data_IF_201811343757
#
_entry.id   IF_201811343757
#
_cell.length_a   1.000
_cell.length_b   1.000
_cell.length_c   1.000
_cell.angle_alpha   90.00
_cell.angle_beta   90.00
_cell.angle_gamma   90.00
#
_symmetry.space_group_name_H-M   'P 1'
#
loop_
_entity.id
_entity.type
_entity.pdbx_description
1 polymer ?
#
# COMPACT_ATOMS: atom_id res chain seq x y z
N UNK A 1 20.60 -10.04 -15.90
CA UNK A 1 20.71 -10.73 -15.54
C UNK A 1 19.98 -11.01 -13.52
N UNK A 2 19.53 -12.07 -13.30
CA UNK A 2 19.25 -11.84 -12.07
C UNK A 2 19.69 -12.64 -11.02
N UNK A 3 20.87 -12.19 -10.07
CA UNK A 3 21.42 -12.81 -9.68
C UNK A 3 21.07 -13.76 -8.52
N UNK A 4 19.59 -13.65 -8.19
CA UNK A 4 18.65 -14.17 -7.23
C UNK A 4 18.07 -15.31 -7.74
N UNK A 5 17.80 -16.49 -7.00
CA UNK A 5 16.83 -17.48 -7.35
C UNK A 5 15.20 -17.33 -7.71
N UNK A 6 14.76 -17.88 -8.77
CA UNK A 6 13.67 -17.42 -9.57
C UNK A 6 12.33 -17.46 -8.25
N UNK A 7 12.36 -17.99 -7.23
CA UNK A 7 11.43 -18.14 -5.98
C UNK A 7 12.28 -17.54 -4.91
N UNK A 8 12.95 -16.59 -4.82
CA UNK A 8 14.01 -16.20 -3.45
C UNK A 8 12.91 -15.31 -3.05
N UNK A 9 13.00 -14.86 -1.98
CA UNK A 9 12.34 -13.57 -1.37
C UNK A 9 12.43 -12.10 -1.65
N UNK A 10 13.83 -12.54 -2.83
CA UNK A 10 14.04 -10.92 -3.84
C UNK A 10 13.04 -10.71 -5.01
N UNK A 11 13.14 -11.94 -5.69
CA UNK A 11 12.11 -11.92 -7.00
C UNK A 11 10.84 -12.07 -6.04
N UNK A 12 10.17 -12.74 -5.30
CA UNK A 12 8.92 -12.01 -4.81
C UNK A 12 8.67 -10.62 -4.33
N UNK A 13 9.83 -9.89 -3.71
CA UNK A 13 9.69 -7.95 -3.68
C UNK A 13 9.88 -7.40 -4.75
N UNK A 14 10.48 -7.68 -5.63
CA UNK A 14 10.40 -7.52 -7.01
C UNK A 14 8.87 -7.85 -7.73
N UNK A 15 8.31 -8.52 -7.91
CA UNK A 15 6.71 -8.52 -8.22
C UNK A 15 5.80 -7.73 -7.01
N UNK A 16 6.08 -8.03 -6.06
CA UNK A 16 5.03 -6.87 -5.36
C UNK A 16 5.15 -5.62 -5.39
N UNK A 17 6.57 -5.12 -5.58
CA UNK A 17 6.80 -3.73 -6.06
C UNK A 17 6.56 -3.56 -7.36
N UNK A 18 6.22 -4.13 -8.75
CA UNK A 18 5.55 -3.60 -9.24
C UNK A 18 3.64 -3.95 -9.52
N UNK A 19 3.27 -4.58 -8.44
CA UNK A 19 1.93 -4.71 -8.29
C UNK A 19 1.48 -3.57 -7.16
N UNK A 20 2.77 -2.59 -6.46
CA UNK A 20 2.09 -1.77 -5.80
C UNK A 20 1.25 -0.84 -7.07
N UNK A 21 1.74 -0.05 -7.52
CA UNK A 21 1.13 0.89 -8.51
C UNK A 21 -0.54 0.36 -8.53
N UNK A 22 -1.06 -0.74 -9.01
CA UNK A 22 -2.44 -1.65 -9.30
C UNK A 22 -3.00 -1.33 -7.57
N UNK A 23 -2.44 -1.52 -6.64
CA UNK A 23 -2.86 -2.31 -5.42
C UNK A 23 -3.27 -0.80 -4.53
N UNK A 24 -2.37 0.14 -4.99
CA UNK A 24 -2.25 2.06 -4.73
C UNK A 24 -3.58 2.63 -4.76
N UNK A 25 -3.70 2.21 -6.77
CA UNK A 25 -5.22 3.00 -7.18
C UNK A 25 -6.14 2.63 -6.58
N UNK A 26 -5.99 1.04 -6.44
CA UNK A 26 -7.05 0.52 -5.80
C UNK A 26 -7.59 0.70 -4.46
N UNK A 27 -6.72 1.01 -3.38
CA UNK A 27 -6.64 1.45 -2.29
C UNK A 27 -7.78 3.08 -2.04
N UNK A 28 -7.10 3.64 -3.08
CA UNK A 28 -7.36 4.93 -2.91
C UNK A 28 -9.33 4.92 -3.94
N UNK A 29 -8.95 3.78 -4.83
CA UNK A 29 -10.47 3.86 -5.35
C UNK A 29 -11.57 3.51 -4.46
N UNK A 30 -11.23 2.50 -3.43
CA UNK A 30 -11.80 2.10 -2.32
C UNK A 30 -12.26 3.78 -1.79
N UNK A 31 -11.34 4.84 -1.28
CA UNK A 31 -11.80 5.84 -0.59
C UNK A 31 -12.99 6.64 -0.92
N UNK A 32 -12.89 6.60 -2.78
CA UNK A 32 -13.35 7.58 -3.26
C UNK A 32 -15.23 6.91 -3.47
N UNK A 33 -15.45 5.88 -3.01
CA UNK A 33 -16.68 6.02 -2.72
C UNK A 33 -17.31 6.72 -1.10
N UNK A 34 -16.46 7.12 -0.63
CA UNK A 34 -16.60 7.44 0.73
C UNK A 34 -16.53 9.24 1.11
N UNK A 35 -15.91 9.44 -0.36
CA UNK A 35 -15.33 10.72 0.13
C UNK A 35 -16.03 11.47 -1.49
N UNK A 36 -16.58 10.84 -1.84
CA UNK A 36 -17.31 11.31 -3.40
C UNK A 36 -18.78 12.54 -2.90
N UNK A 37 -18.77 13.26 -3.33
CA UNK A 37 -20.04 14.45 -3.29
C UNK A 37 -21.58 13.61 -2.79
N UNK A 38 -21.72 12.70 -3.78
CA UNK A 38 -22.79 11.56 -3.62
C UNK A 38 -22.54 10.81 -2.03
N UNK A 39 -21.46 10.77 -1.72
CA UNK A 39 -21.66 10.22 -0.24
C UNK A 39 -21.79 11.25 0.56
N UNK A 40 -21.21 12.29 0.36
CA UNK A 40 -21.54 13.48 1.56
C UNK A 40 -22.83 13.67 1.84
N UNK A 41 -23.21 13.78 0.43
CA UNK A 41 -25.04 14.13 0.34
C UNK A 41 -25.50 13.02 1.38
N UNK A 42 -25.24 11.62 0.85
CA UNK A 42 -25.86 11.11 1.97
C UNK A 42 -25.42 10.57 3.28
N UNK A 43 -24.18 10.99 3.66
CA UNK A 43 -23.83 11.38 4.97
C UNK A 43 -24.74 12.47 6.02
N UNK A 44 -25.12 13.69 5.21
CA UNK A 44 -26.41 14.54 5.68
C UNK A 44 -27.58 13.65 5.97
N UNK A 45 -28.02 12.78 5.33
CA UNK A 45 -29.06 11.64 5.86
C UNK A 45 -28.75 11.04 6.84
N UNK A 46 -28.04 10.63 6.90
CA UNK A 46 -27.02 9.04 7.89
C UNK A 46 -26.81 10.10 9.62
N UNK A 47 -26.05 11.16 9.39
CA UNK A 47 -26.02 12.48 10.48
C UNK A 47 -27.17 12.28 11.31
N UNK A 48 -28.36 12.32 10.40
CA UNK A 48 -29.80 12.87 11.22
C UNK A 48 -29.98 11.41 11.88
N UNK A 49 -29.77 10.44 12.06
CA UNK A 49 -29.10 8.86 12.56
C UNK A 49 -28.65 9.36 14.28
N UNK A 50 -29.04 8.63 15.43
CA UNK A 50 -28.62 8.82 16.46
C UNK A 50 -26.86 7.89 16.53
N UNK A 51 -26.76 7.48 15.64
CA UNK A 51 -25.33 6.94 15.35
C UNK A 51 -24.33 8.20 15.73
N UNK A 52 -23.35 7.35 16.62
CA UNK A 52 -22.35 8.67 17.16
C UNK A 52 -21.12 8.91 16.04
N UNK A 53 -21.09 9.87 15.63
CA UNK A 53 -20.19 10.33 14.25
C UNK A 53 -18.89 9.75 13.81
N UNK A 54 -18.28 8.95 15.55
CA UNK A 54 -17.15 8.70 15.65
C UNK A 54 -17.16 7.41 15.09
N UNK A 55 -18.20 6.50 15.05
CA UNK A 55 -18.43 5.03 14.26
C UNK A 55 -18.49 4.95 13.23
N UNK A 56 -19.35 6.13 12.50
CA UNK A 56 -19.29 5.89 11.23
C UNK A 56 -18.29 5.92 10.45
N UNK A 57 -17.33 6.96 11.13
CA UNK A 57 -16.40 7.07 9.88
C UNK A 57 -15.25 6.54 10.25
N UNK A 58 -15.15 5.51 11.57
CA UNK A 58 -14.43 4.53 12.21
C UNK A 58 -14.95 3.28 10.94
N UNK A 59 -16.03 2.78 10.42
CA UNK A 59 -16.34 1.59 9.68
C UNK A 59 -16.08 2.11 8.30
N UNK A 60 -16.08 3.13 7.89
CA UNK A 60 -15.62 3.58 6.60
C UNK A 60 -14.06 3.27 6.15
N UNK A 61 -13.28 3.68 7.03
CA UNK A 61 -11.65 3.28 7.70
C UNK A 61 -11.76 1.63 7.11
N UNK A 62 -12.41 1.45 7.82
CA UNK A 62 -12.54 -0.20 7.96
C UNK A 62 -12.81 -0.77 6.83
N UNK A 63 -13.59 -0.11 6.13
CA UNK A 63 -14.32 -1.04 5.08
C UNK A 63 -13.16 -0.70 4.16
N UNK A 64 -12.94 0.53 3.65
CA UNK A 64 -11.40 0.71 3.01
C UNK A 64 -10.48 -0.27 2.85
N UNK A 65 -9.72 -0.48 4.11
CA UNK A 65 -8.91 -1.50 4.71
C UNK A 65 -8.84 -2.84 4.22
N UNK A 66 -10.14 -3.03 4.48
CA UNK A 66 -10.70 -4.37 4.56
C UNK A 66 -10.14 -4.79 2.74
N UNK A 67 -11.26 -3.43 1.97
CA UNK A 67 -11.20 -3.86 0.18
C UNK A 67 -9.72 -3.77 0.14
N UNK A 68 -8.80 -3.23 0.66
CA UNK A 68 -7.57 -2.79 -0.10
C UNK A 68 -6.65 -4.30 0.68
N UNK A 69 -6.92 -5.00 1.87
CA UNK A 69 -6.75 -6.02 2.28
C UNK A 69 -6.98 -7.41 1.54
N UNK A 70 -7.77 -7.14 0.85
CA UNK A 70 -8.47 -8.37 0.00
C UNK A 70 -8.00 -8.09 -1.68
N UNK A 71 -7.64 -6.84 -2.08
CA UNK A 71 -7.26 -6.85 -2.85
C UNK A 71 -5.51 -7.25 -3.15
N UNK A 72 -5.31 -6.69 -2.21
CA UNK A 72 -3.32 -7.25 -1.54
C UNK A 72 -3.45 -9.08 -1.58
N UNK A 73 -4.27 -9.55 -0.83
CA UNK A 73 -4.32 -11.05 -1.14
C UNK A 73 -4.67 -11.79 -2.16
N UNK A 74 -5.50 -11.31 -2.73
CA UNK A 74 -5.97 -11.72 -3.90
C UNK A 74 -4.62 -11.85 -5.01
N UNK A 75 -4.11 -10.56 -5.34
CA UNK A 75 -2.96 -10.70 -5.87
C UNK A 75 -1.46 -11.61 -4.98
N UNK A 76 -1.29 -11.72 -3.80
CA UNK A 76 -0.62 -12.26 -3.32
C UNK A 76 -0.89 -14.17 -3.56
N UNK A 77 -2.23 -14.56 -3.33
CA UNK A 77 -2.79 -15.92 -3.56
C UNK A 77 -2.74 -16.17 -5.00
N UNK A 78 -2.92 -15.47 -5.86
CA UNK A 78 -2.74 -15.79 -7.42
C UNK A 78 -1.04 -15.97 -7.78
N UNK A 79 -0.03 -15.38 -7.05
CA UNK A 79 1.43 -15.47 -7.12
C UNK A 79 2.25 -16.66 -6.10
N UNK A 80 1.34 -16.80 -5.73
CA UNK A 80 0.99 -18.28 -4.41
C UNK A 80 0.63 -19.50 -5.44
N UNK A 81 -0.40 -19.58 -5.96
CA UNK A 81 -0.89 -20.69 -6.91
C UNK A 81 -0.06 -20.59 -7.98
N UNK A 82 0.51 -19.90 -8.46
CA UNK A 82 1.28 -19.98 -9.84
C UNK A 82 2.44 -20.68 -9.46
N UNK A 83 3.04 -20.00 -8.21
CA UNK A 83 4.38 -20.95 -7.84
C UNK A 83 4.57 -22.02 -7.04
N UNK A 84 2.74 -22.11 -7.08
CA UNK A 84 2.95 -23.78 -5.71
C UNK A 84 2.08 -24.82 -7.03
N UNK A 85 1.36 -24.60 -8.12
CA UNK A 85 0.86 -25.48 -9.57
C UNK A 85 2.06 -25.27 -10.19
N UNK A 86 2.87 -24.77 -10.80
CA UNK A 86 3.84 -24.41 -11.73
C UNK A 86 5.23 -25.26 -11.44
N UNK A 87 5.78 -24.55 -10.19
CA UNK A 87 6.90 -24.60 -10.16
C UNK A 87 6.92 -25.64 -8.46
N UNK A 88 5.99 -26.55 -8.00
CA UNK A 88 6.40 -26.84 -6.96
C UNK A 88 6.81 -26.65 -5.37
N UNK A 89 6.86 -24.90 -5.40
CA UNK A 89 7.11 -24.34 -4.94
C UNK A 89 6.33 -23.94 -3.20
N UNK A 90 6.84 -24.42 -2.48
CA UNK A 90 5.93 -24.47 -1.06
C UNK A 90 6.88 -23.66 0.48
N UNK A 91 7.77 -22.69 0.26
CA UNK A 91 8.73 -22.28 1.36
C UNK A 91 7.98 -20.70 1.46
N UNK A 92 6.81 -20.48 2.20
CA UNK A 92 5.90 -19.49 2.27
C UNK A 92 6.28 -18.68 3.61
N UNK A 93 6.85 -19.42 4.14
CA UNK A 93 7.52 -18.03 5.71
C UNK A 93 8.45 -17.13 5.47
N UNK A 94 9.35 -17.62 3.99
CA UNK A 94 10.35 -16.41 3.87
C UNK A 94 9.97 -15.70 3.00
N UNK A 95 8.31 -15.32 2.72
CA UNK A 95 7.91 -14.61 1.73
C UNK A 95 6.70 -13.43 2.79
N UNK A 96 6.72 -13.45 4.03
CA UNK A 96 6.15 -13.06 4.86
C UNK A 96 6.04 -11.68 5.12
N UNK A 97 8.02 -11.59 5.50
CA UNK A 97 8.84 -10.64 5.48
C UNK A 97 8.73 -9.33 4.54
N UNK A 98 8.96 -9.93 3.11
CA UNK A 98 8.84 -9.08 2.44
C UNK A 98 7.95 -8.60 1.92
N UNK A 99 6.83 -9.43 2.06
CA UNK A 99 5.44 -8.81 1.63
C UNK A 99 5.12 -8.00 2.53
N UNK A 100 5.14 -7.82 4.03
CA UNK A 100 5.00 -6.43 5.24
C UNK A 100 5.50 -5.39 4.76
N UNK A 101 6.67 -5.61 4.46
CA UNK A 101 7.89 -4.28 4.31
C UNK A 101 7.18 -3.64 3.04
N UNK A 102 6.89 -4.44 1.87
CA UNK A 102 7.01 -3.67 0.91
C UNK A 102 5.37 -3.49 0.72
N UNK A 103 4.23 -4.31 0.74
CA UNK A 103 3.16 -3.66 0.95
C UNK A 103 3.04 -3.09 1.66
N UNK A 104 2.97 -3.20 3.18
CA UNK A 104 1.78 -2.71 4.30
C UNK A 104 2.26 -0.69 4.71
N UNK A 105 3.44 -0.66 4.75
CA UNK A 105 3.15 1.22 4.80
C UNK A 105 3.20 2.09 3.98
N UNK A 106 3.73 1.13 2.11
CA UNK A 106 2.82 2.34 0.84
C UNK A 106 1.43 2.54 1.49
N UNK A 107 1.02 1.41 1.30
CA UNK A 107 -1.16 1.47 1.42
C UNK A 107 -1.64 1.68 2.70
N UNK A 108 -0.91 2.12 3.85
CA UNK A 108 -1.22 2.68 4.90
C UNK A 108 -1.25 4.01 4.67
N UNK A 109 -0.24 4.42 3.80
CA UNK A 109 0.49 5.83 3.23
C UNK A 109 -0.79 6.27 2.48
N UNK A 110 -1.26 5.18 1.79
CA UNK A 110 -2.08 5.65 0.18
C UNK A 110 -3.26 5.93 1.16
N UNK A 111 -3.89 4.90 1.53
CA UNK A 111 -5.01 5.25 2.42
C UNK A 111 -5.24 6.33 3.64
N UNK A 112 -4.07 6.76 4.62
CA UNK A 112 -4.24 8.17 5.33
C UNK A 112 -4.06 9.43 4.48
N UNK A 113 -2.89 9.30 3.26
CA UNK A 113 -3.09 10.46 2.34
C UNK A 113 -4.22 10.91 2.10
N UNK A 114 -4.41 10.05 1.24
CA UNK A 114 -5.73 9.62 0.16
C UNK A 114 -6.87 10.23 1.28
N UNK A 115 -7.67 9.78 2.35
CA UNK A 115 -8.36 10.11 3.61
C UNK A 115 -8.26 11.41 3.58
N UNK A 116 -7.05 11.87 3.79
CA UNK A 116 -6.85 13.60 3.91
C UNK A 116 -7.18 14.55 3.16
N UNK A 117 -6.66 14.02 1.52
CA UNK A 117 -6.97 14.51 0.78
C UNK A 117 -8.04 14.81 0.05
N UNK A 118 -9.07 13.43 0.53
CA UNK A 118 -10.64 13.20 -0.24
C UNK A 118 -11.87 13.82 0.52
N UNK A 119 -11.20 14.34 1.98
CA UNK A 119 -11.70 15.12 2.36
C UNK A 119 -11.61 16.79 2.20
N UNK A 120 -10.44 16.95 1.51
CA UNK A 120 -10.47 18.38 0.92
C UNK A 120 -10.77 18.82 0.13
N UNK A 121 -10.68 18.18 -1.26
CA UNK A 121 -11.05 17.99 -2.54
C UNK A 121 -11.53 16.33 -3.25
N UNK A 122 -12.26 16.09 -3.25
CA UNK A 122 -12.15 14.78 -4.07
C UNK A 122 -11.77 14.31 -5.09
N UNK A 123 -11.52 15.18 -6.05
CA UNK A 123 -10.80 15.07 -7.52
C UNK A 123 -9.51 15.11 -6.86
N UNK A 124 -8.55 15.59 -5.70
CA UNK A 124 -7.15 15.44 -5.69
C UNK A 124 -6.84 13.72 -4.97
N UNK A 125 -7.50 13.02 -4.86
CA UNK A 125 -7.47 11.53 -4.89
C UNK A 125 -6.85 11.11 -6.32
N UNK A 126 -7.68 11.71 -7.01
CA UNK A 126 -7.46 10.90 -8.77
C UNK A 126 -6.31 11.43 -9.14
N UNK A 127 -5.48 12.93 -8.72
CA UNK A 127 -4.46 13.10 -9.04
C UNK A 127 -3.51 12.51 -8.08
N UNK A 128 -3.62 11.86 -7.20
CA UNK A 128 -3.08 11.19 -6.31
C UNK A 128 -3.07 9.43 -6.45
N UNK A 129 -3.73 9.03 -7.27
CA UNK A 129 -3.96 8.01 -7.66
C UNK A 129 -2.52 7.77 -8.68
N UNK A 130 -2.19 8.64 -9.71
CA UNK A 130 -1.30 8.63 -10.05
C UNK A 130 0.28 8.55 -9.80
N UNK A 131 0.91 8.46 -8.49
CA UNK A 131 2.14 9.01 -7.71
C UNK A 131 2.52 8.23 -7.68
N UNK A 132 2.01 6.42 -7.50
CA UNK A 132 2.56 5.17 -7.44
C UNK A 132 3.13 4.98 -8.88
N UNK A 133 2.29 4.98 -10.08
CA UNK A 133 2.85 4.91 -11.19
C UNK A 133 4.15 5.29 -11.64
N UNK A 134 3.75 6.56 -11.38
CA UNK A 134 5.01 7.83 -11.88
C UNK A 134 6.37 7.25 -11.04
N UNK A 135 6.40 7.39 -9.73
CA UNK A 135 7.35 6.10 -9.04
C UNK A 135 7.81 5.38 -9.42
N UNK A 136 7.15 4.18 -10.02
CA UNK A 136 7.71 3.05 -11.13
C UNK A 136 8.30 3.72 -11.75
N UNK A 137 8.30 4.78 -12.65
CA UNK A 137 8.77 4.92 -14.12
C UNK A 137 9.93 6.01 -13.84
N UNK A 138 10.10 6.32 -12.18
CA UNK A 138 10.94 7.56 -11.82
C UNK A 138 12.73 6.91 -11.61
N UNK A 139 13.57 7.32 -11.54
CA UNK A 139 15.22 7.11 -11.17
C UNK A 139 14.95 7.48 -10.07
N UNK A 140 14.08 6.50 -8.46
CA UNK A 140 14.43 6.96 -7.18
C UNK A 140 15.28 6.64 -6.36
N UNK A 141 16.01 7.58 -5.22
CA UNK A 141 16.53 7.03 -4.56
C UNK A 141 16.76 5.69 -3.89
N UNK A 142 17.76 4.99 -3.49
CA UNK A 142 18.01 3.51 -2.85
C UNK A 142 16.96 3.60 -1.99
N UNK A 143 16.90 4.54 -1.19
CA UNK A 143 16.01 4.46 0.18
C UNK A 143 14.59 4.38 -0.02
N UNK A 144 14.38 4.65 -1.62
CA UNK A 144 12.78 4.94 -1.78
C UNK A 144 12.60 3.49 -3.06
N UNK A 145 13.74 2.83 -3.39
CA UNK A 145 14.11 1.78 -4.19
C UNK A 145 13.09 0.96 -4.09
N UNK A 146 12.14 0.37 -3.17
CA UNK A 146 10.99 -0.81 -2.53
C UNK A 146 9.98 -0.26 -3.85
N UNK A 147 9.70 0.85 -4.18
CA UNK A 147 8.69 1.71 -5.22
C UNK A 147 8.57 1.65 -6.57
N UNK A 148 10.42 1.23 -6.90
CA UNK A 148 10.09 1.18 -8.33
C UNK A 148 11.19 -0.43 -9.05
N UNK A 149 10.99 -1.20 -7.68
CA UNK A 149 11.66 -2.64 -7.90
C UNK A 149 13.51 -2.32 -8.03
N UNK A 150 13.88 -1.35 -8.08
CA UNK A 150 15.53 -1.58 -8.13
C UNK A 150 15.96 -1.93 -7.08
N UNK A 151 15.59 -1.89 -5.63
CA UNK A 151 16.54 -2.12 -4.33
C UNK A 151 16.53 -3.50 -4.85
N UNK A 152 15.27 -4.17 -5.41
CA UNK A 152 15.34 -5.93 -5.59
C UNK A 152 15.83 -6.66 -6.77
N UNK A 153 16.53 -5.76 -7.64
CA UNK A 153 17.45 -6.28 -8.61
C UNK A 153 18.39 -5.53 -8.39
N UNK A 154 18.51 -4.72 -7.53
CA UNK A 154 20.22 -3.80 -7.60
C UNK A 154 20.80 -4.43 -6.41
N UNK A 155 20.41 -4.31 -4.99
CA UNK A 155 20.77 -4.74 -3.87
C UNK A 155 21.30 -6.05 -3.64
N UNK A 156 20.66 -7.23 -3.94
CA UNK A 156 21.79 -8.51 -3.83
C UNK A 156 22.77 -8.67 -4.55
N UNK A 157 23.17 -8.00 -5.49
CA UNK A 157 24.42 -8.07 -6.21
C UNK A 157 25.29 -7.23 -5.30
N UNK A 158 25.10 -6.51 -4.56
CA UNK A 158 26.39 -5.35 -3.90
C UNK A 158 26.44 -7.29 -2.46
N UNK A 159 25.74 -7.70 -2.07
CA UNK A 159 25.95 -8.66 -0.74
C UNK A 159 27.34 -9.91 -1.66
N UNK A 160 27.27 -10.21 -2.89
CA UNK A 160 28.43 -10.94 -3.40
C UNK A 160 27.72 -12.43 -3.87
N UNK A 161 27.04 -12.88 -2.78
CA UNK A 161 26.37 -13.95 -2.56
C UNK A 161 25.76 -14.64 -4.13
N UNK A 162 25.21 -15.56 -4.41
CA UNK A 162 24.02 -16.62 -4.98
C UNK A 162 23.29 -17.01 -3.84
N UNK A 163 21.93 -15.92 -4.16
CA UNK A 163 21.23 -15.75 -3.32
C UNK A 163 21.04 -15.97 -2.14
N UNK A 164 21.17 -14.34 -2.04
CA UNK A 164 21.65 -13.64 -0.39
C UNK A 164 20.96 -13.80 0.47
N UNK A 165 20.48 -13.71 1.59
CA UNK A 165 19.57 -13.97 2.94
C UNK A 165 18.39 -12.63 2.98
N UNK A 166 17.61 -12.67 2.40
CA UNK A 166 16.48 -11.29 2.78
C UNK A 166 17.00 -10.62 4.20
N UNK A 167 18.07 -9.65 3.76
CA UNK A 167 18.01 -8.62 4.77
C UNK A 167 17.94 -7.29 3.57
N UNK A 168 17.36 -5.78 4.58
CA UNK A 168 17.26 -4.67 3.64
C UNK A 168 17.87 -3.53 4.46
N UNK A 169 18.63 -2.81 3.95
CA UNK A 169 19.44 -1.55 4.56
C UNK A 169 18.48 -0.74 5.18
N UNK A 170 19.47 -0.40 6.46
CA UNK A 170 18.55 0.21 7.57
C UNK A 170 17.92 1.69 6.99
N UNK A 171 18.78 2.11 5.90
CA UNK A 171 17.87 3.59 5.61
C UNK A 171 16.40 3.22 4.70
N UNK A 172 16.50 1.97 4.17
CA UNK A 172 14.99 1.57 3.75
C UNK A 172 13.83 1.33 4.37
N UNK A 173 14.33 0.57 5.52
CA UNK A 173 13.68 0.16 6.91
C UNK A 173 13.18 1.43 7.93
N UNK A 174 13.71 2.51 7.60
CA UNK A 174 13.55 3.45 8.67
C UNK A 174 12.45 4.53 7.42
N UNK A 175 12.86 4.53 6.28
CA UNK A 175 11.99 5.59 5.18
C UNK A 175 10.40 4.08 5.09
N UNK A 176 10.60 3.62 5.43
CA UNK A 176 9.10 2.00 5.55
C UNK A 176 8.69 2.52 6.89
N UNK A 177 9.06 2.83 7.62
CA UNK A 177 8.92 2.63 9.08
C UNK A 177 8.28 4.60 9.22
N UNK A 178 8.50 5.64 8.53
CA UNK A 178 8.62 6.82 8.36
C UNK A 178 6.97 7.20 7.89
N UNK A 179 6.83 6.01 6.81
CA UNK A 179 5.51 6.13 5.74
C UNK A 179 4.52 4.93 6.61
N UNK A 180 4.47 4.41 7.18
CA UNK A 180 3.90 3.96 8.17
C UNK A 180 3.19 4.43 9.21
N UNK A 181 4.02 5.12 9.99
CA UNK A 181 3.81 5.95 11.11
C UNK A 181 3.07 7.72 10.60
N UNK A 182 3.72 7.94 9.76
CA UNK A 182 2.43 9.34 8.73
C UNK A 182 1.52 8.48 8.52
N UNK A 183 1.16 7.38 7.83
CA UNK A 183 0.07 6.95 7.65
C UNK A 183 -1.21 6.37 7.98
N UNK A 184 -0.63 6.11 9.55
CA UNK A 184 -1.24 5.86 10.38
C UNK A 184 -2.16 7.23 11.34
N UNK A 185 -1.22 8.10 11.24
CA UNK A 185 -0.98 9.28 12.16
C UNK A 185 -2.42 10.10 11.33
N UNK A 186 -2.37 10.10 9.53
CA UNK A 186 -2.97 10.49 8.33
C UNK A 186 -4.81 10.20 9.01
N UNK A 187 -4.62 8.93 9.33
CA UNK A 187 -5.83 8.13 9.30
C UNK A 187 -6.10 8.55 10.77
N UNK A 188 -5.75 8.95 11.22
CA UNK A 188 -5.80 9.58 12.93
C UNK A 188 -6.26 10.68 12.83
N UNK A 189 -6.13 11.59 12.20
CA UNK A 189 -6.21 13.35 12.00
C UNK A 189 -7.56 13.04 11.59
N UNK A 190 -8.58 14.15 12.70
CA UNK A 190 -10.04 14.23 12.51
C UNK A 190 -9.67 15.90 11.47
N UNK A 191 -10.41 16.42 10.68
CA UNK A 191 -10.84 17.77 10.18
C UNK A 191 -11.27 18.22 10.88
N UNK A 192 -11.07 19.41 12.24
CA UNK A 192 -12.51 19.77 12.46
C UNK A 192 -13.58 20.71 12.13
N UNK A 193 -13.18 20.71 10.74
CA UNK A 193 -14.33 21.60 10.18
C UNK A 193 -15.47 21.03 9.87
N UNK A 194 -16.31 19.80 10.23
CA UNK A 194 -17.42 19.24 10.10
C UNK A 194 -18.49 19.95 11.68
N UNK A 195 -17.85 20.58 12.52
CA UNK A 195 -18.38 21.03 13.27
C UNK A 195 -19.42 22.49 13.52
N UNK A 196 -19.25 23.31 12.19
CA UNK A 196 -20.12 24.08 11.97
C UNK A 196 -20.51 24.03 10.63
N UNK A 197 -21.83 23.89 10.86
CA UNK A 197 -23.04 24.10 9.63
C UNK A 197 -23.72 23.71 9.88
#
# INVERSE_FOLDING_TARGET
>A
MSHTAPFSPWSFGDFLSRMLPLLWIGALFFLTFFTSEKARRAAVLTDAAPLLPRRYALARCAAALTGTALLALACISEAACFYGIYFGWYGWSGLVFPTLVTLVPPLVFALGSGWLLGMLRPWLLYVWMLVSPVCLALPLPESLGLWNGRLFAQYPLTLGTLDPAFTLPAAVLFVQFVLLASGVVLLAVRPEGQRQH
#
